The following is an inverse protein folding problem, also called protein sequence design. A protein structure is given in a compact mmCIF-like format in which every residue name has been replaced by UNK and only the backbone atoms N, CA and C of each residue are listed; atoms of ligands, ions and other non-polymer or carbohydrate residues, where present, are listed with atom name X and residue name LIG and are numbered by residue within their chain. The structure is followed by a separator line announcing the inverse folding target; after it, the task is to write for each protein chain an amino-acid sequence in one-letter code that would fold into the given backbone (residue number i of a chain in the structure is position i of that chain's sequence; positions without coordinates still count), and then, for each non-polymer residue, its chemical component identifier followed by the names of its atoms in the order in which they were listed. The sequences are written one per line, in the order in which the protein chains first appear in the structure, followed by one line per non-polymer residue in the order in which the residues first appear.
data_IF_905623938089
#
_entry.id   IF_905623938089
#
_cell.length_a   1.000
_cell.length_b   1.000
_cell.length_c   1.000
_cell.angle_alpha   90.00
_cell.angle_beta   90.00
_cell.angle_gamma   90.00
#
_symmetry.space_group_name_H-M   'P 1'
#
loop_
_entity.id
_entity.type
_entity.pdbx_description
1 polymer ?
#
# COMPACT_ATOMS: atom_id res chain seq x y z
N UNK A 1 10.52 21.20 -24.64
CA UNK A 1 10.77 19.28 -25.59
C UNK A 1 10.99 19.06 -24.70
N UNK A 2 10.19 18.01 -24.32
CA UNK A 2 9.59 16.87 -23.17
C UNK A 2 11.19 16.15 -23.35
N UNK A 3 11.73 15.75 -22.21
CA UNK A 3 12.96 15.01 -22.31
C UNK A 3 12.26 13.04 -22.45
N UNK A 4 12.89 12.20 -23.26
CA UNK A 4 12.92 11.01 -23.12
C UNK A 4 12.48 10.21 -22.29
N UNK A 5 10.72 9.69 -22.51
CA UNK A 5 9.65 9.14 -21.65
C UNK A 5 9.10 9.97 -20.79
N UNK A 6 9.10 11.28 -21.23
CA UNK A 6 8.53 11.89 -20.54
C UNK A 6 6.63 12.64 -21.63
N UNK A 7 5.63 11.98 -21.20
CA UNK A 7 4.05 11.33 -21.58
C UNK A 7 3.34 12.69 -20.83
N UNK A 8 2.17 13.08 -21.48
CA UNK A 8 2.13 13.27 -22.78
C UNK A 8 2.96 14.17 -23.97
N UNK A 9 3.41 13.69 -25.01
CA UNK A 9 4.40 15.01 -25.60
C UNK A 9 3.07 15.73 -26.40
N UNK A 10 3.77 16.97 -26.47
CA UNK A 10 3.23 18.40 -27.48
C UNK A 10 3.52 18.21 -29.04
N UNK A 11 2.80 18.99 -29.86
CA UNK A 11 3.08 19.24 -30.93
C UNK A 11 4.74 20.01 -31.16
N UNK A 12 5.19 19.52 -31.66
CA UNK A 12 6.92 20.17 -31.93
C UNK A 12 7.88 19.39 -31.09
N UNK A 13 7.67 18.25 -30.22
CA UNK A 13 8.61 17.67 -29.44
C UNK A 13 8.87 16.58 -30.38
N UNK A 14 10.29 16.05 -30.26
CA UNK A 14 11.09 15.07 -30.33
C UNK A 14 10.88 13.93 -30.16
N UNK A 15 10.15 13.02 -30.95
CA UNK A 15 10.12 11.45 -30.87
C UNK A 15 11.47 10.76 -31.07
N UNK A 16 11.54 10.42 -29.94
CA UNK A 16 12.79 9.21 -29.83
C UNK A 16 12.40 7.86 -30.29
N UNK A 17 13.33 7.18 -30.89
CA UNK A 17 13.26 6.02 -31.93
C UNK A 17 13.07 5.01 -30.87
N UNK A 18 13.03 4.92 -29.67
CA UNK A 18 12.97 4.35 -28.06
C UNK A 18 11.56 4.24 -27.91
N UNK A 19 10.63 5.83 -27.89
CA UNK A 19 9.44 6.00 -27.69
C UNK A 19 8.34 5.08 -28.50
N UNK A 20 8.42 5.27 -30.18
CA UNK A 20 8.09 5.01 -31.21
C UNK A 20 7.68 3.59 -31.00
N UNK A 21 8.98 2.89 -30.29
CA UNK A 21 8.54 1.16 -30.27
C UNK A 21 8.31 0.65 -28.84
N UNK A 22 7.75 1.85 -28.08
CA UNK A 22 7.30 1.76 -26.53
C UNK A 22 5.76 1.91 -27.13
N UNK A 23 4.95 2.86 -28.49
CA UNK A 23 3.84 3.05 -28.70
C UNK A 23 3.74 2.10 -29.22
N UNK A 24 3.96 0.93 -30.17
CA UNK A 24 3.59 0.13 -30.72
C UNK A 24 2.76 -1.18 -30.27
N UNK A 25 3.08 -0.99 -28.89
CA UNK A 25 2.06 -2.01 -27.71
C UNK A 25 2.90 -3.26 -27.81
N UNK A 26 2.74 -3.79 -26.65
CA UNK A 26 3.18 -4.56 -25.90
C UNK A 26 2.08 -5.68 -25.75
N UNK A 27 2.34 -6.92 -26.64
CA UNK A 27 1.10 -8.24 -26.57
C UNK A 27 1.73 -9.23 -25.80
N UNK A 28 0.42 -10.23 -25.30
CA UNK A 28 1.25 -11.23 -24.53
C UNK A 28 -0.18 -12.03 -24.74
N UNK A 29 0.26 -12.78 -24.83
CA UNK A 29 -1.29 -13.98 -24.87
C UNK A 29 -1.11 -15.30 -23.96
N UNK A 30 -2.07 -15.48 -23.75
CA UNK A 30 -2.40 -16.82 -22.31
C UNK A 30 -3.90 -17.19 -22.12
N UNK A 31 -3.96 -18.23 -21.49
CA UNK A 31 -5.34 -18.97 -21.42
C UNK A 31 -6.13 -17.91 -20.74
N UNK A 32 -7.76 -18.09 -20.84
CA UNK A 32 -8.59 -16.86 -20.29
C UNK A 32 -9.37 -18.16 -19.24
N UNK A 33 -8.73 -17.88 -17.33
CA UNK A 33 -9.36 -18.08 -16.66
C UNK A 33 -11.15 -17.97 -16.60
N UNK A 34 -11.25 -16.73 -16.54
CA UNK A 34 -12.68 -16.45 -17.05
C UNK A 34 -13.31 -15.80 -18.35
N UNK A 35 -14.53 -15.65 -18.90
CA UNK A 35 -15.14 -15.13 -19.94
C UNK A 35 -14.64 -13.67 -19.77
N UNK A 36 -13.94 -13.35 -20.66
CA UNK A 36 -13.13 -11.92 -20.95
C UNK A 36 -13.58 -11.68 -22.40
N UNK A 37 -13.73 -9.82 -22.49
CA UNK A 37 -14.43 -9.34 -23.45
C UNK A 37 -13.24 -8.53 -23.70
N UNK A 38 -13.32 -7.71 -25.00
CA UNK A 38 -11.98 -6.58 -25.76
C UNK A 38 -12.86 -5.51 -24.63
N UNK A 39 -11.73 -4.93 -24.41
CA UNK A 39 -12.03 -3.61 -23.17
C UNK A 39 -11.61 -3.99 -21.94
N UNK A 40 -11.94 -5.05 -21.54
CA UNK A 40 -11.64 -5.60 -20.27
C UNK A 40 -10.16 -5.39 -19.73
N UNK A 41 -10.23 -4.78 -18.39
CA UNK A 41 -8.42 -4.92 -17.70
C UNK A 41 -8.65 -5.85 -16.99
N UNK A 42 -7.40 -6.34 -17.11
CA UNK A 42 -7.00 -7.76 -17.07
C UNK A 42 -5.74 -8.14 -16.13
N UNK A 43 -5.91 -9.53 -15.17
CA UNK A 43 -4.12 -9.26 -14.63
C UNK A 43 -4.41 -10.43 -14.77
N UNK A 44 -3.34 -11.30 -14.63
CA UNK A 44 -2.31 -12.42 -14.61
C UNK A 44 -1.76 -12.95 -13.24
N UNK A 45 -2.31 -14.19 -12.77
CA UNK A 45 -1.82 -15.02 -11.73
C UNK A 45 -0.44 -15.46 -11.77
N UNK A 46 0.63 -14.71 -10.72
CA UNK A 46 1.69 -15.04 -10.58
C UNK A 46 2.06 -16.54 -10.15
N UNK A 47 3.25 -16.93 -9.77
CA UNK A 47 3.68 -18.01 -9.58
C UNK A 47 3.37 -18.52 -8.03
N UNK A 48 2.97 -19.85 -7.91
CA UNK A 48 2.24 -20.60 -7.00
C UNK A 48 0.77 -20.36 -6.52
N UNK A 49 0.24 -19.48 -7.29
CA UNK A 49 -1.67 -19.68 -7.37
C UNK A 49 -2.12 -20.67 -7.96
N UNK A 50 -3.17 -21.02 -8.20
CA UNK A 50 -4.07 -21.93 -7.92
C UNK A 50 -3.87 -22.18 -10.02
N UNK A 51 -3.98 -21.30 -10.26
CA UNK A 51 -4.48 -20.35 -11.68
C UNK A 51 -2.96 -20.10 -12.28
N UNK A 52 -2.19 -20.05 -11.56
CA UNK A 52 -0.78 -19.58 -12.03
C UNK A 52 -0.79 -19.46 -14.03
N UNK A 53 -0.59 -18.61 -14.21
CA UNK A 53 -0.22 -18.00 -15.69
C UNK A 53 -1.45 -17.68 -16.60
N UNK A 54 -2.82 -17.89 -16.13
CA UNK A 54 -4.73 -17.52 -16.14
C UNK A 54 -4.57 -15.99 -16.21
N UNK A 55 -5.49 -15.40 -17.27
CA UNK A 55 -6.01 -13.97 -17.17
C UNK A 55 -7.02 -14.20 -16.55
N UNK A 56 -7.67 -13.36 -15.98
CA UNK A 56 -8.63 -13.17 -15.04
C UNK A 56 -9.21 -11.50 -14.86
N UNK A 57 -10.23 -10.85 -14.75
CA UNK A 57 -10.89 -9.53 -14.56
C UNK A 57 -10.45 -9.10 -13.76
N UNK A 58 -9.96 -7.70 -13.75
CA UNK A 58 -9.23 -6.85 -12.89
C UNK A 58 -10.54 -6.49 -11.79
N UNK A 59 -10.36 -6.26 -10.31
CA UNK A 59 -11.37 -5.26 -9.88
C UNK A 59 -10.60 -5.13 -8.86
N UNK A 60 -10.91 -3.28 -8.35
CA UNK A 60 -10.26 -2.47 -7.48
C UNK A 60 -10.94 -2.82 -6.30
N UNK A 61 -12.12 -3.78 -5.91
CA UNK A 61 -12.58 -4.09 -4.55
C UNK A 61 -12.85 -5.44 -4.21
N UNK A 62 -11.69 -6.33 -5.09
CA UNK A 62 -11.89 -8.10 -4.80
C UNK A 62 -9.90 -7.76 -4.43
N UNK A 63 -9.96 -8.48 -3.15
CA UNK A 63 -7.92 -7.94 -2.72
C UNK A 63 -7.22 -8.96 -3.58
N UNK A 64 -7.91 -9.96 -4.01
CA UNK A 64 -6.75 -11.21 -5.08
C UNK A 64 -6.61 -10.32 -6.37
N UNK A 65 -7.80 -9.66 -7.00
CA UNK A 65 -7.88 -9.08 -8.19
C UNK A 65 -7.73 -7.93 -8.51
N UNK A 66 -7.35 -6.65 -7.30
CA UNK A 66 -7.03 -5.63 -7.84
C UNK A 66 -5.90 -4.99 -7.96
N UNK A 67 -5.48 -5.79 -9.26
CA UNK A 67 -4.15 -5.20 -10.59
C UNK A 67 -4.78 -5.58 -11.78
N UNK A 68 -3.75 -5.08 -12.33
CA UNK A 68 -3.77 -5.26 -14.28
C UNK A 68 -2.28 -5.37 -14.39
N UNK A 69 -2.42 -6.27 -15.52
CA UNK A 69 -1.64 -6.25 -16.52
C UNK A 69 -1.39 -5.81 -18.05
N UNK A 70 -2.92 -5.47 -17.79
CA UNK A 70 -3.54 -4.83 -19.01
C UNK A 70 -4.56 -4.83 -19.79
N UNK A 71 -5.02 -4.48 -20.80
CA UNK A 71 -6.59 -4.76 -21.69
C UNK A 71 -6.30 -5.60 -22.71
N UNK A 72 -7.53 -6.10 -22.47
CA UNK A 72 -8.17 -7.18 -23.41
C UNK A 72 -8.38 -6.73 -25.01
N UNK A 73 -7.68 -7.41 -25.58
CA UNK A 73 -8.05 -6.94 -27.17
C UNK A 73 -8.28 -7.88 -27.92
N UNK A 74 -8.76 -9.15 -27.37
CA UNK A 74 -9.92 -10.13 -28.21
C UNK A 74 -10.75 -10.77 -26.77
N UNK A 75 -11.88 -11.34 -27.58
CA UNK A 75 -12.59 -11.58 -26.58
C UNK A 75 -12.33 -13.22 -26.23
N UNK A 76 -12.34 -14.43 -25.18
CA UNK A 76 -12.14 -15.10 -24.89
C UNK A 76 -13.19 -15.87 -23.60
N UNK A 77 -13.26 -16.76 -23.92
CA UNK A 77 -14.15 -18.01 -22.96
C UNK A 77 -13.20 -18.50 -21.96
N UNK A 78 -13.32 -19.00 -20.76
CA UNK A 78 -12.75 -19.99 -19.88
C UNK A 78 -12.12 -20.82 -20.91
N UNK A 79 -10.74 -21.47 -20.51
CA UNK A 79 -10.09 -22.40 -21.38
C UNK A 79 -9.39 -21.73 -22.58
N UNK A 80 -9.82 -20.70 -22.98
CA UNK A 80 -9.23 -20.31 -24.19
C UNK A 80 -8.46 -18.99 -24.13
N UNK A 81 -7.53 -19.28 -25.55
CA UNK A 81 -6.36 -17.89 -25.62
C UNK A 81 -7.07 -15.89 -25.72
N UNK A 82 -6.77 -15.51 -24.55
CA UNK A 82 -7.27 -13.76 -25.02
C UNK A 82 -5.61 -13.23 -25.26
N UNK A 83 -5.74 -12.33 -25.82
CA UNK A 83 -4.42 -11.45 -26.39
C UNK A 83 -4.73 -10.28 -25.62
N UNK A 84 -3.34 -9.45 -24.59
CA UNK A 84 -3.69 -8.36 -23.84
C UNK A 84 -2.92 -7.65 -24.47
N UNK A 85 -3.41 -6.31 -24.08
CA UNK A 85 -2.06 -5.04 -24.27
C UNK A 85 -1.33 -4.91 -23.09
N UNK A 86 0.05 -4.92 -23.33
CA UNK A 86 0.54 -4.61 -22.02
C UNK A 86 1.11 -3.21 -21.73
N UNK A 87 1.06 -2.95 -22.61
CA UNK A 87 1.82 -1.50 -22.51
C UNK A 87 1.33 -0.49 -24.51
N UNK A 88 1.61 0.55 -24.31
CA UNK A 88 1.47 1.31 -25.58
C UNK A 88 0.13 2.42 -25.84
N UNK A 89 -0.40 2.36 -27.01
CA UNK A 89 -1.45 3.08 -27.48
C UNK A 89 -2.14 2.20 -27.44
N UNK A 90 -3.56 2.21 -26.55
CA UNK A 90 -4.78 1.26 -26.65
C UNK A 90 -5.84 2.33 -27.18
N UNK A 91 -6.69 1.49 -28.21
CA UNK A 91 -7.70 2.55 -29.04
C UNK A 91 -8.63 2.06 -28.92
N UNK A 92 -9.83 2.55 -27.90
CA UNK A 92 -11.16 2.15 -27.58
C UNK A 92 -11.83 2.96 -28.70
N UNK A 93 -12.90 3.40 -29.57
CA UNK A 93 -13.19 4.61 -29.97
C UNK A 93 -14.16 5.81 -28.97
N UNK A 94 -14.80 4.92 -27.52
CA UNK A 94 -15.58 5.98 -27.54
C UNK A 94 -15.46 5.96 -25.96
N UNK A 95 -14.34 5.59 -25.71
CA UNK A 95 -14.10 5.00 -23.78
C UNK A 95 -13.21 5.80 -23.07
N UNK A 96 -12.29 6.77 -23.93
CA UNK A 96 -11.28 7.83 -23.26
C UNK A 96 -11.57 9.17 -23.67
N UNK A 97 -11.56 10.02 -22.27
CA UNK A 97 -11.41 11.39 -22.39
C UNK A 97 -10.58 12.02 -22.61
N UNK A 98 -10.10 13.11 -24.06
CA UNK A 98 -8.84 13.57 -23.92
C UNK A 98 -8.08 14.62 -22.45
N UNK A 99 -6.85 13.70 -22.20
CA UNK A 99 -5.87 14.17 -21.25
C UNK A 99 -6.18 13.56 -19.88
N UNK A 100 -7.51 13.02 -19.82
CA UNK A 100 -7.87 12.22 -18.66
C UNK A 100 -6.91 10.77 -17.89
N UNK A 101 -6.91 10.65 -16.45
CA UNK A 101 -6.32 9.76 -15.92
C UNK A 101 -7.05 8.88 -15.93
N UNK A 102 -6.96 7.48 -16.09
CA UNK A 102 -7.57 5.95 -16.04
C UNK A 102 -6.93 5.35 -15.40
N UNK A 103 -7.87 4.70 -14.29
CA UNK A 103 -7.39 3.48 -13.33
C UNK A 103 -8.40 2.64 -13.03
N UNK A 104 -8.03 1.51 -12.03
CA UNK A 104 -8.98 -0.02 -12.30
C UNK A 104 -10.11 0.68 -11.75
N UNK A 105 -11.36 0.33 -11.97
CA UNK A 105 -12.81 0.38 -11.51
C UNK A 105 -12.55 -0.80 -10.57
N UNK A 106 -14.07 -0.25 -9.40
CA UNK A 106 -14.45 -1.54 -8.55
C UNK A 106 -15.45 -2.10 -9.62
N UNK A 107 -16.05 -1.92 -10.29
CA UNK A 107 -16.31 -3.00 -11.41
C UNK A 107 -15.55 -4.09 -11.94
N UNK A 108 -15.44 -5.31 -11.94
CA UNK A 108 -14.71 -6.25 -12.87
C UNK A 108 -14.41 -5.81 -14.20
N UNK A 109 -13.28 -5.74 -14.34
CA UNK A 109 -12.98 -5.44 -16.28
C UNK A 109 -13.13 -4.03 -16.56
N UNK A 110 -13.43 -3.51 -15.43
CA UNK A 110 -13.96 -1.78 -15.80
C UNK A 110 -12.77 -0.95 -15.39
N UNK A 111 -12.71 0.59 -16.17
CA UNK A 111 -11.67 1.34 -15.93
C UNK A 111 -12.65 2.55 -15.59
N UNK A 112 -11.80 3.55 -14.25
CA UNK A 112 -12.84 4.42 -14.07
C UNK A 112 -11.88 6.56 -14.16
N UNK A 113 -12.21 7.43 -13.94
CA UNK A 113 -11.45 8.58 -13.90
C UNK A 113 -11.49 8.69 -12.21
N UNK A 114 -12.23 8.22 -11.73
CA UNK A 114 -12.11 8.42 -10.60
C UNK A 114 -10.62 7.53 -9.78
N UNK A 115 -9.84 8.02 -9.04
CA UNK A 115 -8.49 8.04 -8.21
C UNK A 115 -8.60 6.28 -7.84
N UNK A 116 -7.90 5.35 -7.97
CA UNK A 116 -7.64 4.62 -7.57
C UNK A 116 -6.28 3.60 -7.52
N UNK A 117 -5.67 2.71 -6.34
CA UNK A 117 -4.58 2.39 -5.80
C UNK A 117 -3.61 1.61 -7.47
N UNK A 118 -4.63 1.51 -8.50
CA UNK A 118 -3.85 0.99 -9.83
C UNK A 118 -4.32 2.14 -10.87
N UNK A 119 -3.07 2.67 -11.35
CA UNK A 119 -2.93 3.77 -12.75
C UNK A 119 -3.20 2.95 -13.96
N UNK A 120 -3.78 2.63 -14.77
CA UNK A 120 -3.94 2.37 -16.35
C UNK A 120 -2.92 3.16 -16.51
N UNK A 121 -3.01 4.65 -16.96
CA UNK A 121 -2.48 5.10 -18.09
C UNK A 121 -3.17 6.39 -18.02
N UNK A 122 -2.60 7.20 -19.35
CA UNK A 122 -3.38 8.48 -19.24
C UNK A 122 -4.00 8.62 -20.86
N UNK A 123 -4.65 9.61 -20.86
CA UNK A 123 -5.80 9.47 -22.42
C UNK A 123 -4.57 10.40 -23.76
N UNK A 124 -4.65 10.15 -24.28
CA UNK A 124 -3.36 10.78 -25.33
C UNK A 124 -4.53 11.68 -25.92
N UNK A 125 -5.87 11.14 -26.72
CA UNK A 125 -7.20 11.67 -27.13
C UNK A 125 -8.39 11.41 -26.71
N UNK A 126 -9.23 11.23 -27.52
CA UNK A 126 -10.75 10.51 -27.83
C UNK A 126 -11.02 9.34 -28.16
N UNK A 127 -10.91 8.27 -27.46
CA UNK A 127 -10.55 6.91 -27.36
C UNK A 127 -9.23 6.71 -28.00
N UNK A 128 -8.32 6.88 -27.11
CA UNK A 128 -6.75 6.66 -27.17
C UNK A 128 -6.24 6.60 -25.65
N UNK A 129 -5.74 5.85 -25.51
CA UNK A 129 -4.89 5.65 -23.89
C UNK A 129 -3.77 4.87 -23.83
N UNK A 130 -2.47 6.02 -23.51
CA UNK A 130 -1.29 5.54 -23.22
C UNK A 130 -1.33 4.64 -22.20
N UNK A 131 -1.22 3.04 -22.57
CA UNK A 131 -1.31 2.25 -21.09
C UNK A 131 0.41 2.78 -20.98
N UNK A 132 -0.07 2.79 -19.42
CA UNK A 132 1.51 3.28 -18.72
C UNK A 132 1.08 2.62 -17.12
N UNK A 133 0.72 1.21 -16.63
CA UNK A 133 0.55 1.06 -15.58
C UNK A 133 1.12 1.30 -14.23
N UNK A 134 0.63 1.88 -13.85
CA UNK A 134 1.42 1.76 -12.46
C UNK A 134 0.70 1.87 -11.03
N UNK A 135 1.16 0.51 -10.13
CA UNK A 135 0.76 0.08 -9.07
C UNK A 135 1.77 -0.17 -7.71
N UNK A 136 1.20 0.27 -6.83
CA UNK A 136 2.06 0.56 -5.65
C UNK A 136 2.83 -1.16 -5.25
N UNK A 137 3.66 -1.92 -6.55
CA UNK A 137 4.60 -2.83 -6.29
C UNK A 137 6.18 -2.55 -5.95
N UNK A 138 6.37 -1.75 -5.79
CA UNK A 138 7.55 -0.98 -5.57
C UNK A 138 8.11 -1.55 -4.40
N UNK A 139 7.31 -1.41 -3.13
CA UNK A 139 8.06 -1.34 -1.50
C UNK A 139 8.16 -3.28 -1.71
N UNK A 140 8.86 -3.28 -1.00
CA UNK A 140 9.16 -5.34 -0.83
C UNK A 140 8.07 -5.54 0.26
N UNK A 141 7.58 -6.62 0.45
CA UNK A 141 6.76 -7.48 1.33
C UNK A 141 7.37 -7.22 2.89
N UNK A 142 6.46 -6.97 3.53
CA UNK A 142 6.65 -6.63 5.36
C UNK A 142 7.28 -5.26 5.19
N UNK A 143 7.48 -4.30 4.09
CA UNK A 143 7.39 -2.80 4.31
C UNK A 143 6.00 -2.86 5.09
N UNK A 144 6.53 -1.66 6.19
CA UNK A 144 5.55 -1.26 7.05
C UNK A 144 5.77 0.56 6.48
N UNK A 145 4.67 1.13 6.97
CA UNK A 145 4.17 2.37 6.37
C UNK A 145 3.17 3.23 7.26
N UNK A 146 3.33 4.36 7.77
CA UNK A 146 2.57 5.15 8.53
C UNK A 146 1.17 5.50 7.19
N UNK A 147 0.12 5.67 7.21
CA UNK A 147 -0.96 5.73 7.23
C UNK A 147 -2.29 6.84 7.67
N UNK A 148 -2.44 7.56 6.99
CA UNK A 148 -3.49 8.66 7.87
C UNK A 148 -5.02 8.23 7.06
N UNK A 149 -5.53 7.05 7.25
CA UNK A 149 -6.54 6.59 7.06
C UNK A 149 -7.75 7.29 6.93
N UNK A 150 -8.02 8.19 7.86
CA UNK A 150 -9.75 8.72 7.70
C UNK A 150 -9.30 10.50 7.30
N UNK A 151 -8.23 10.79 7.10
CA UNK A 151 -7.81 12.51 6.54
C UNK A 151 -8.85 12.59 5.30
N UNK A 152 -9.09 13.81 5.41
CA UNK A 152 -10.05 13.94 4.16
C UNK A 152 -9.05 14.27 2.92
N UNK A 153 -9.41 14.03 2.12
CA UNK A 153 -9.16 13.91 0.34
C UNK A 153 -8.20 12.93 0.12
N UNK A 154 -7.93 11.98 1.22
CA UNK A 154 -7.29 10.49 1.47
C UNK A 154 -8.24 9.74 0.21
N UNK A 155 -7.30 8.84 -0.80
CA UNK A 155 -8.58 7.67 -1.33
C UNK A 155 -8.95 6.81 -0.04
N UNK A 156 -10.46 7.12 -0.51
CA UNK A 156 -11.23 5.27 0.48
C UNK A 156 -10.47 4.62 0.09
N UNK A 157 -10.16 3.66 0.69
CA UNK A 157 -9.59 2.63 0.62
C UNK A 157 -7.83 1.93 -0.24
N UNK A 158 -7.00 2.86 -0.04
CA UNK A 158 -5.71 2.44 -0.75
C UNK A 158 -5.11 1.40 -0.02
N UNK A 159 -6.17 0.91 0.79
CA UNK A 159 -5.56 -0.85 1.70
C UNK A 159 -6.12 -2.10 0.25
N UNK A 160 -5.53 -1.66 -0.86
CA UNK A 160 -5.35 -2.43 -1.76
C UNK A 160 -4.92 -4.21 -1.64
N UNK A 161 -5.00 -4.62 -2.25
CA UNK A 161 -4.26 -6.19 -2.82
C UNK A 161 -2.68 -6.40 -1.47
N UNK A 162 -1.96 -4.78 -1.67
CA UNK A 162 -0.55 -5.28 -1.65
C UNK A 162 -0.65 -4.58 0.02
N UNK A 163 -1.82 -4.04 0.59
CA UNK A 163 -1.54 -3.80 2.24
C UNK A 163 -2.25 -4.48 3.31
N UNK A 164 -2.20 -4.24 3.95
CA UNK A 164 -2.73 -4.79 5.32
C UNK A 164 -2.43 -3.95 6.15
N UNK A 165 -3.70 -3.69 7.68
CA UNK A 165 -3.83 -3.34 8.70
C UNK A 165 -3.18 -3.74 9.47
N UNK A 166 -1.85 -3.23 10.47
CA UNK A 166 -1.16 -3.74 11.14
C UNK A 166 -2.08 -3.89 12.44
N UNK A 167 -2.46 -4.41 12.56
CA UNK A 167 -3.89 -4.68 13.75
C UNK A 167 -3.75 -6.25 14.39
N UNK A 168 -3.11 -6.52 13.67
CA UNK A 168 -3.10 -8.36 14.61
C UNK A 168 -3.88 -9.63 13.82
N UNK A 169 -4.31 -8.92 13.18
CA UNK A 169 -5.30 -10.28 12.07
C UNK A 169 -4.61 -10.71 11.32
N UNK A 170 -5.45 -11.90 10.80
CA UNK A 170 -4.85 -13.11 9.98
C UNK A 170 -4.64 -12.33 8.67
N UNK A 171 -3.09 -12.66 7.77
CA UNK A 171 -3.01 -12.77 6.82
C UNK A 171 -3.24 -13.95 5.78
N UNK A 172 -4.68 -13.33 4.77
CA UNK A 172 -5.22 -14.48 4.03
C UNK A 172 -4.71 -13.94 2.66
N UNK A 173 -3.80 -14.22 1.94
CA UNK A 173 -3.67 -13.66 0.74
C UNK A 173 -2.94 -14.94 0.07
N UNK A 174 -3.36 -15.76 -0.92
CA UNK A 174 -2.61 -16.68 -1.15
C UNK A 174 -0.91 -16.82 -1.90
N UNK A 175 -0.98 -15.59 -2.72
CA UNK A 175 -0.05 -15.14 -3.27
C UNK A 175 0.85 -14.30 -2.38
N UNK A 176 1.02 -13.90 -1.24
CA UNK A 176 1.81 -13.38 0.15
C UNK A 176 2.68 -14.54 0.24
N UNK A 177 4.13 -13.99 0.49
CA UNK A 177 5.08 -15.06 1.36
C UNK A 177 4.54 -15.47 2.53
N UNK A 178 3.56 -13.95 3.17
CA UNK A 178 3.41 -14.33 4.43
C UNK A 178 2.10 -14.82 5.08
N UNK A 179 1.17 -15.40 3.59
CA UNK A 179 0.08 -15.88 4.22
C UNK A 179 -0.13 -17.04 4.94
N UNK A 180 -1.04 -16.63 5.83
CA UNK A 180 -1.44 -17.77 7.51
C UNK A 180 -1.04 -17.30 8.28
N UNK A 181 -0.01 -16.17 8.20
CA UNK A 181 0.65 -15.42 9.37
C UNK A 181 -0.14 -14.33 9.77
N UNK A 182 0.25 -13.96 11.03
CA UNK A 182 -0.49 -12.21 11.81
C UNK A 182 -0.04 -11.41 11.50
N UNK A 183 -0.81 -10.31 10.75
CA UNK A 183 -0.23 -8.91 10.33
C UNK A 183 0.55 -8.72 12.04
N UNK A 184 1.66 -7.64 12.36
CA UNK A 184 1.84 -7.08 13.27
C UNK A 184 0.77 -5.72 14.07
N UNK A 185 0.46 -6.50 15.80
CA UNK A 185 -0.10 -4.96 16.24
C UNK A 185 0.13 -3.84 16.37
N UNK A 186 0.11 -3.18 15.34
CA UNK A 186 0.76 -2.19 15.67
C UNK A 186 -0.37 -0.86 15.96
N UNK A 187 -1.60 -1.00 15.35
CA UNK A 187 -2.62 0.30 16.18
C UNK A 187 -3.38 0.05 17.18
N UNK A 188 -2.54 -0.91 17.84
CA UNK A 188 -3.29 -1.70 19.18
C UNK A 188 -4.54 -1.78 19.40
N UNK A 189 -4.91 -3.07 18.46
CA UNK A 189 -6.34 -3.69 18.20
C UNK A 189 -6.61 -4.39 19.49
N UNK A 190 -5.63 -4.89 20.32
CA UNK A 190 -5.48 -5.98 21.58
C UNK A 190 -5.03 -5.53 22.95
N UNK A 191 -4.53 -3.98 22.81
CA UNK A 191 -3.62 -3.54 23.62
C UNK A 191 -3.26 -1.75 23.40
N UNK A 192 -2.30 -1.84 24.34
CA UNK A 192 -1.30 -0.80 24.41
C UNK A 192 -0.99 -0.79 22.24
N UNK A 193 -0.92 0.82 22.39
CA UNK A 193 -0.19 1.14 20.99
C UNK A 193 1.03 0.87 20.92
N UNK A 194 2.04 -0.01 19.94
CA UNK A 194 2.97 -0.24 20.09
C UNK A 194 4.00 1.03 19.14
N UNK A 195 5.18 0.81 19.51
CA UNK A 195 6.25 1.92 18.37
C UNK A 195 6.91 0.78 17.89
N UNK A 196 7.40 1.01 16.06
CA UNK A 196 8.40 0.24 15.84
C UNK A 196 9.63 0.25 16.50
N UNK A 197 10.46 -0.44 17.20
CA UNK A 197 11.62 -0.33 17.13
C UNK A 197 12.89 -1.30 16.29
N UNK A 198 13.69 -0.54 16.14
CA UNK A 198 14.68 -1.27 15.26
C UNK A 198 15.60 -2.49 16.49
N UNK A 199 15.93 -3.15 15.67
CA UNK A 199 16.79 -4.58 16.33
C UNK A 199 18.10 -4.51 15.24
N UNK A 200 19.16 -5.54 16.06
CA UNK A 200 19.98 -6.16 15.07
C UNK A 200 19.75 -7.40 14.13
N UNK A 201 18.82 -7.91 14.82
CA UNK A 201 18.33 -8.97 13.99
C UNK A 201 16.64 -8.75 13.15
N UNK A 202 16.69 -8.86 12.21
CA UNK A 202 15.10 -9.22 11.72
C UNK A 202 14.35 -10.46 12.60
N UNK A 203 13.16 -10.43 12.87
CA UNK A 203 12.44 -11.44 13.56
C UNK A 203 13.51 -12.55 13.85
N UNK A 204 13.55 -12.42 15.27
CA UNK A 204 14.34 -12.75 16.47
C UNK A 204 13.21 -14.25 16.80
N UNK A 205 11.95 -14.47 16.02
CA UNK A 205 10.66 -15.06 16.86
C UNK A 205 10.08 -15.23 17.94
N UNK A 206 10.29 -13.69 18.06
CA UNK A 206 9.77 -13.67 19.42
C UNK A 206 8.56 -12.65 19.00
N UNK A 207 7.64 -11.94 18.26
CA UNK A 207 6.92 -12.21 17.64
C UNK A 207 5.39 -11.40 19.26
N UNK A 208 5.35 -12.25 20.21
CA UNK A 208 5.01 -12.03 21.27
C UNK A 208 5.74 -12.49 22.66
N UNK A 209 7.24 -12.34 22.38
CA UNK A 209 7.85 -12.28 23.87
C UNK A 209 8.60 -10.94 24.02
N UNK A 210 7.67 -9.59 23.55
CA UNK A 210 7.99 -8.50 23.98
C UNK A 210 8.32 -8.35 25.21
N UNK A 211 9.35 -9.15 26.32
CA UNK A 211 9.50 -8.70 27.58
C UNK A 211 10.29 -7.42 27.69
N UNK A 212 10.10 -6.42 27.89
CA UNK A 212 10.84 -5.14 28.31
C UNK A 212 9.66 -4.16 28.63
N UNK A 213 9.30 -3.78 30.16
CA UNK A 213 8.43 -3.06 30.35
C UNK A 213 8.96 -2.25 30.46
N UNK A 214 8.97 -1.19 29.73
CA UNK A 214 9.73 0.03 29.98
C UNK A 214 9.11 0.86 30.75
N UNK A 215 9.97 0.07 31.80
CA UNK A 215 9.90 1.04 33.30
C UNK A 215 10.82 2.68 32.92
N UNK A 216 10.22 3.21 33.10
CA UNK A 216 11.25 4.69 33.19
C UNK A 216 10.83 5.17 34.56
N UNK A 217 12.08 5.02 35.42
CA UNK A 217 11.50 5.43 37.11
C UNK A 217 12.64 6.65 37.14
N UNK A 218 11.76 7.50 37.71
CA UNK A 218 12.52 8.63 37.82
C UNK A 218 13.40 8.55 39.26
N UNK A 219 15.01 8.15 39.13
CA UNK A 219 15.10 7.71 40.89
C UNK A 219 15.78 9.50 40.92
N UNK A 220 15.08 10.24 42.08
CA UNK A 220 15.78 11.27 42.57
C UNK A 220 16.57 10.95 43.56
N UNK A 221 18.13 11.05 43.52
CA UNK A 221 19.11 11.15 44.43
C UNK A 221 19.11 12.14 45.37
N UNK A 222 18.19 12.32 46.36
CA UNK A 222 18.41 12.96 47.61
C UNK A 222 19.27 13.02 47.94
N UNK A 223 20.90 13.75 47.66
CA UNK A 223 21.78 13.35 48.70
C UNK A 223 22.01 14.19 50.05
N UNK A 224 21.21 13.55 51.12
CA UNK A 224 21.15 14.60 52.13
C UNK A 224 22.52 15.00 52.65
N UNK A 225 22.94 16.58 52.00
CA UNK A 225 24.50 16.75 52.98
C UNK A 225 24.03 17.45 54.03
N UNK A 226 23.80 16.63 54.81
CA UNK A 226 23.71 17.07 56.59
C UNK A 226 23.36 18.05 56.85
N UNK A 227 22.24 17.73 58.40
CA UNK A 227 22.63 17.91 59.49
C UNK A 227 21.13 17.44 60.29
N UNK A 228 21.58 16.09 61.01
CA UNK A 228 20.51 15.48 61.38
C UNK A 228 20.34 15.96 63.14
N UNK A 229 20.71 17.02 63.68
CA UNK A 229 20.26 17.50 65.02
C UNK A 229 18.97 19.02 65.39
N UNK A 230 18.38 18.37 64.08
CA UNK A 230 16.49 19.05 65.08
C UNK A 230 16.63 18.68 66.33
N UNK A 231 17.09 18.97 67.77
CA UNK A 231 16.33 18.71 68.98
C UNK A 231 15.26 20.00 69.19
N UNK A 232 13.90 19.05 68.90
CA UNK A 232 12.56 19.87 68.53
C UNK A 232 11.80 19.06 68.74
N UNK A 233 10.67 18.64 68.73
CA UNK A 233 9.50 17.95 69.00
C UNK A 233 8.83 17.94 67.89
N UNK A 234 9.41 18.77 66.69
CA UNK A 234 8.22 18.93 65.22
C UNK A 234 8.95 17.37 64.60
N UNK A 235 8.50 16.55 64.26
CA UNK A 235 8.79 15.45 63.00
C UNK A 235 8.51 16.15 62.02
N UNK A 236 9.12 16.64 61.08
CA UNK A 236 8.97 17.09 59.86
C UNK A 236 8.60 15.59 58.92
N UNK A 237 7.15 15.24 58.86
CA UNK A 237 6.41 14.42 57.69
C UNK A 237 6.77 14.99 56.54
N UNK A 238 8.14 14.74 56.09
CA UNK A 238 7.54 14.87 54.30
C UNK A 238 6.85 13.85 54.01
N UNK A 239 5.84 14.37 53.57
CA UNK A 239 5.01 13.46 52.68
C UNK A 239 5.40 13.67 51.42
N UNK A 240 5.67 12.39 50.72
CA UNK A 240 5.80 12.07 49.36
C UNK A 240 4.77 12.28 48.45
N UNK A 241 4.71 13.47 48.10
CA UNK A 241 3.89 14.08 46.90
C UNK A 241 4.10 13.69 45.89
N UNK A 242 3.10 12.97 45.21
CA UNK A 242 3.59 12.77 44.03
C UNK A 242 3.03 13.60 42.67
N UNK A 243 4.57 14.44 42.86
CA UNK A 243 4.72 15.57 41.60
C UNK A 243 3.86 14.78 40.48
N UNK A 244 2.93 14.77 40.37
CA UNK A 244 2.29 14.71 38.75
C UNK A 244 2.36 16.20 38.00
N UNK A 245 3.26 16.29 36.99
CA UNK A 245 3.19 17.64 36.76
C UNK A 245 2.06 17.79 35.50
N UNK A 246 1.27 18.52 35.62
CA UNK A 246 0.25 18.41 34.92
C UNK A 246 0.36 18.94 33.09
N UNK A 247 1.15 19.79 33.07
CA UNK A 247 1.57 20.11 31.70
C UNK A 247 1.91 18.64 31.10
N UNK A 248 1.36 18.30 29.91
CA UNK A 248 1.70 17.87 28.80
C UNK A 248 2.95 18.50 28.50
N UNK A 249 4.22 17.95 28.16
CA UNK A 249 5.67 18.62 27.41
C UNK A 249 5.57 17.59 26.22
N UNK A 250 4.74 16.61 25.90
CA UNK A 250 4.83 16.72 24.74
C UNK A 250 4.61 16.98 23.22
N UNK A 251 5.32 17.38 22.50
CA UNK A 251 5.07 18.10 21.02
C UNK A 251 3.63 17.60 20.19
N UNK A 252 2.82 18.42 19.89
CA UNK A 252 1.42 18.32 19.07
C UNK A 252 2.08 17.25 17.79
N UNK A 253 1.50 16.36 18.19
CA UNK A 253 1.42 14.58 17.34
C UNK A 253 0.15 14.37 16.43
N UNK A 254 0.17 13.83 15.68
CA UNK A 254 -0.87 13.57 14.84
C UNK A 254 -0.96 11.87 15.02
N UNK A 255 -2.34 11.15 14.71
CA UNK A 255 -2.94 10.15 14.85
C UNK A 255 -2.45 9.03 13.19
N UNK A 256 -2.08 7.89 13.30
CA UNK A 256 -1.25 7.35 11.67
C UNK A 256 -1.73 5.69 12.52
N UNK A 257 -2.19 5.40 11.31
CA UNK A 257 -2.08 4.05 11.46
C UNK A 257 -1.02 3.39 10.66
N UNK A 258 -0.36 1.94 11.37
CA UNK A 258 0.26 1.60 10.03
C UNK A 258 0.02 0.08 9.27
N UNK A 259 0.16 0.49 8.12
CA UNK A 259 -0.33 -0.61 7.30
C UNK A 259 1.44 -1.25 7.05
N UNK A 260 1.10 -2.69 6.19
CA UNK A 260 2.06 -3.82 5.74
C UNK A 260 2.27 -4.09 4.64
N UNK A 261 3.18 -4.05 3.72
CA UNK A 261 2.82 -4.59 2.52
C UNK A 261 2.73 -5.94 2.71
N UNK A 262 1.93 -6.47 1.75
CA UNK A 262 2.04 -8.22 2.20
C UNK A 262 1.99 -8.76 0.56
N UNK A 263 2.27 -8.03 -0.10
CA UNK A 263 2.35 -8.42 -1.73
C UNK A 263 3.25 -7.64 -2.78
#
# INVERSE_FOLDING_TARGET
MADENEFPKVDGDVLYGTEVNGQTGNFITVEAGETIAIGDVVFIYGSGHANEGEAWLSDANVQDKCRANGIAVTTATDGNDVTIQVRGEYFEAAAFTDKETYYLSATAGEFTTTASGVKLGIALGTGSLFLDIVQDDRDVVGTIKPWLQDHANMIANPLTAFWKLCDGTAISDAESPLNGGQAPDLNGSVGTQRFLRGHTTSDDGTDNSFAGTESHTHTQNWTDSGNTTQTGTGKVTWTNGTLTSSSGTLPSYAHVVFIMKIK
#
